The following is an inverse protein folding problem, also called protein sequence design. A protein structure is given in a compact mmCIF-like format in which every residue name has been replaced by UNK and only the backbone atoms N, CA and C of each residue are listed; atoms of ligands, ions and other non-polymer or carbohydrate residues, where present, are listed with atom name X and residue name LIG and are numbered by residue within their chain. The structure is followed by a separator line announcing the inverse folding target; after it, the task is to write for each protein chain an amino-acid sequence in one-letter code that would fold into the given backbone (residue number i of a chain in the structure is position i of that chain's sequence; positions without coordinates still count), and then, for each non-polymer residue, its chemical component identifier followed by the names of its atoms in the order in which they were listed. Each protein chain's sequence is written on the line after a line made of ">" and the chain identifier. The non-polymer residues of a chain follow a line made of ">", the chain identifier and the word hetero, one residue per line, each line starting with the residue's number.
data_IF_076709528739
#
_entry.id   IF_076709528739
#
_cell.length_a   1.000
_cell.length_b   1.000
_cell.length_c   1.000
_cell.angle_alpha   90.00
_cell.angle_beta   90.00
_cell.angle_gamma   90.00
#
_symmetry.space_group_name_H-M   'P 1'
#
loop_
_entity.id
_entity.type
_entity.pdbx_description
1 polymer ?
#
# COMPACT_ATOMS: atom_id res chain seq x y z
N UNK A 1 6.15 25.11 -22.42
CA UNK A 1 5.06 26.69 -22.68
C UNK A 1 4.11 25.54 -23.69
N UNK A 2 4.70 24.90 -24.74
CA UNK A 2 3.64 24.49 -25.48
C UNK A 2 2.45 24.03 -24.92
N UNK A 3 2.43 22.91 -23.94
CA UNK A 3 1.45 22.12 -23.60
C UNK A 3 0.81 23.65 -22.42
N UNK A 4 1.05 24.56 -22.05
CA UNK A 4 0.50 25.02 -21.44
C UNK A 4 -0.72 26.02 -21.91
N UNK A 5 -0.01 26.15 -23.25
CA UNK A 5 -0.24 26.85 -24.13
C UNK A 5 -1.77 26.32 -25.01
N UNK A 6 -1.34 24.94 -25.18
CA UNK A 6 -3.35 24.21 -26.06
C UNK A 6 -3.93 24.15 -24.46
N UNK A 7 -3.03 24.46 -22.82
CA UNK A 7 -4.48 23.92 -22.09
C UNK A 7 -5.53 25.58 -22.42
N UNK A 8 -4.83 26.55 -22.00
CA UNK A 8 -5.02 28.06 -22.28
C UNK A 8 -5.02 29.10 -23.18
N UNK A 9 -5.20 29.03 -24.15
CA UNK A 9 -5.06 29.44 -25.85
C UNK A 9 -4.71 30.82 -25.23
N UNK A 10 -6.02 31.12 -24.48
CA UNK A 10 -6.22 32.89 -24.34
C UNK A 10 -5.09 33.46 -23.61
N UNK A 11 -4.13 32.89 -22.52
CA UNK A 11 -3.52 32.98 -21.25
C UNK A 11 -2.72 33.08 -21.76
N UNK A 12 -1.35 34.62 -22.22
CA UNK A 12 -0.05 34.52 -22.26
C UNK A 12 0.42 34.48 -20.87
N UNK A 13 1.14 33.10 -20.57
CA UNK A 13 1.81 32.75 -19.56
C UNK A 13 3.00 33.37 -19.16
N UNK A 14 4.28 33.68 -20.59
CA UNK A 14 4.64 34.67 -20.22
C UNK A 14 4.48 35.74 -19.31
N UNK A 15 3.65 36.30 -19.51
CA UNK A 15 2.79 37.42 -18.55
C UNK A 15 2.76 37.37 -16.68
N UNK A 16 2.98 36.05 -16.63
CA UNK A 16 2.57 35.86 -15.42
C UNK A 16 3.82 35.22 -14.48
N UNK A 17 5.22 35.49 -15.36
CA UNK A 17 6.56 35.32 -14.85
C UNK A 17 6.95 33.47 -15.08
N UNK A 18 5.83 32.80 -15.70
CA UNK A 18 6.22 31.52 -15.96
C UNK A 18 7.32 31.74 -17.61
N UNK A 19 8.60 31.07 -17.16
CA UNK A 19 9.71 31.34 -17.87
C UNK A 19 10.25 29.76 -18.17
N UNK A 20 10.93 29.13 -19.08
CA UNK A 20 11.35 27.90 -19.17
C UNK A 20 12.88 28.06 -18.54
N UNK A 21 13.21 27.28 -17.98
CA UNK A 21 14.65 27.10 -16.76
C UNK A 21 14.33 28.33 -15.36
N UNK A 22 13.36 28.84 -15.63
CA UNK A 22 13.01 29.40 -14.04
C UNK A 22 12.58 28.84 -12.96
N UNK A 23 12.38 28.91 -11.75
CA UNK A 23 11.70 28.06 -10.31
C UNK A 23 9.94 28.59 -10.71
N UNK A 24 9.89 27.51 -11.43
CA UNK A 24 8.29 26.88 -10.96
C UNK A 24 7.66 27.73 -9.70
N UNK A 25 6.58 28.63 -10.30
CA UNK A 25 5.89 29.24 -8.94
C UNK A 25 4.47 27.98 -8.54
N UNK A 26 4.88 27.59 -7.67
CA UNK A 26 4.08 26.58 -7.13
C UNK A 26 3.08 27.03 -6.35
N UNK A 27 1.79 27.03 -6.40
CA UNK A 27 0.28 27.44 -6.10
C UNK A 27 -0.29 26.11 -5.31
N UNK A 28 -1.01 26.28 -4.01
CA UNK A 28 -1.55 25.42 -3.62
C UNK A 28 -2.48 24.56 -4.01
N UNK A 29 -3.55 24.70 -4.77
CA UNK A 29 -4.07 24.04 -5.75
C UNK A 29 -3.68 23.70 -7.35
N UNK A 30 -2.37 23.74 -7.17
CA UNK A 30 -2.13 23.53 -8.55
C UNK A 30 -2.07 21.92 -8.36
N UNK A 31 -1.31 21.53 -7.72
CA UNK A 31 -1.26 20.04 -7.89
C UNK A 31 -2.24 19.10 -8.20
N UNK A 32 -3.65 19.67 -6.93
CA UNK A 32 -4.33 18.86 -7.02
C UNK A 32 -5.45 19.41 -8.56
N UNK A 33 -5.69 20.37 -8.97
CA UNK A 33 -6.31 20.56 -10.43
C UNK A 33 -5.30 19.79 -11.59
N UNK A 34 -4.23 19.94 -11.29
CA UNK A 34 -2.83 18.95 -12.15
C UNK A 34 -3.57 17.01 -12.13
N UNK A 35 -3.78 17.11 -10.85
CA UNK A 35 -4.06 15.51 -10.67
C UNK A 35 -5.68 15.18 -11.60
N UNK A 36 -6.63 16.24 -11.11
CA UNK A 36 -8.07 16.03 -12.26
C UNK A 36 -7.90 15.65 -13.67
N UNK A 37 -6.62 16.80 -13.99
CA UNK A 37 -7.16 17.14 -15.68
C UNK A 37 -5.93 15.72 -15.67
N UNK A 38 -5.33 15.64 -15.74
CA UNK A 38 -4.61 14.51 -16.16
C UNK A 38 -5.03 13.22 -15.69
N UNK A 39 -5.60 12.94 -14.77
CA UNK A 39 -6.52 11.69 -14.00
C UNK A 39 -7.91 11.51 -15.57
N UNK A 40 -8.52 12.92 -15.70
CA UNK A 40 -9.68 12.85 -16.35
C UNK A 40 -9.18 12.33 -18.08
N UNK A 41 -7.72 12.78 -18.29
CA UNK A 41 -7.05 12.76 -19.47
C UNK A 41 -6.94 11.51 -19.71
N UNK A 42 -6.04 10.41 -18.57
CA UNK A 42 -6.45 9.30 -18.77
C UNK A 42 -7.40 8.04 -19.49
N UNK A 43 -8.82 8.62 -19.55
CA UNK A 43 -9.70 7.70 -19.48
C UNK A 43 -9.76 6.51 -18.91
N UNK A 44 -8.87 6.47 -17.79
CA UNK A 44 -8.86 5.48 -17.03
C UNK A 44 -10.07 5.58 -15.64
N UNK A 45 -9.71 6.74 -15.58
CA UNK A 45 -10.52 7.61 -14.32
C UNK A 45 -12.08 8.29 -14.76
N UNK A 46 -12.82 8.00 -14.06
CA UNK A 46 -14.02 8.62 -14.20
C UNK A 46 -14.57 9.82 -13.98
N UNK A 47 -15.33 11.16 -13.79
CA UNK A 47 -15.62 12.00 -13.16
C UNK A 47 -16.44 11.86 -11.97
N UNK A 48 -17.30 10.70 -12.14
CA UNK A 48 -17.54 10.23 -10.54
C UNK A 48 -16.52 9.56 -9.75
N UNK A 49 -15.57 8.78 -10.28
CA UNK A 49 -14.32 8.57 -9.02
C UNK A 49 -13.46 9.83 -8.87
N UNK A 50 -13.22 10.83 -9.70
CA UNK A 50 -12.53 11.95 -9.51
C UNK A 50 -13.03 12.48 -8.06
N UNK A 51 -14.53 12.87 -8.50
CA UNK A 51 -15.28 13.35 -7.50
C UNK A 51 -14.91 12.96 -5.85
N UNK A 52 -15.38 11.52 -5.87
CA UNK A 52 -14.91 10.65 -4.63
C UNK A 52 -13.48 10.74 -4.23
N UNK A 53 -12.31 11.17 -4.77
CA UNK A 53 -11.10 10.77 -4.66
C UNK A 53 -10.66 12.04 -4.34
N UNK A 54 -11.29 13.16 -4.99
CA UNK A 54 -11.49 14.49 -4.26
C UNK A 54 -12.55 14.81 -3.47
N UNK A 55 -13.79 14.76 -3.00
CA UNK A 55 -14.02 14.53 -1.94
C UNK A 55 -14.89 15.99 -2.33
N UNK A 56 -15.15 16.19 -3.99
CA UNK A 56 -16.25 17.20 -4.44
C UNK A 56 -17.64 16.87 -4.46
N UNK A 57 -18.45 18.01 -3.59
CA UNK A 57 -19.41 18.25 -3.80
C UNK A 57 -20.71 17.37 -4.63
N UNK A 58 -20.06 17.85 -5.77
CA UNK A 58 -20.70 17.36 -6.79
C UNK A 58 -20.02 16.99 -8.03
N UNK A 59 -20.49 16.74 -9.05
CA UNK A 59 -19.41 16.33 -10.47
C UNK A 59 -19.33 17.55 -11.08
N UNK A 60 -20.00 18.47 -11.59
CA UNK A 60 -19.64 19.97 -11.98
C UNK A 60 -18.25 20.52 -11.12
N UNK A 61 -18.31 20.16 -9.95
CA UNK A 61 -17.14 20.81 -9.40
C UNK A 61 -15.73 19.84 -9.98
N UNK A 62 -16.02 18.34 -10.58
CA UNK A 62 -14.81 17.58 -10.64
C UNK A 62 -14.70 18.12 -12.07
N UNK A 63 -15.73 18.39 -13.04
CA UNK A 63 -15.40 18.80 -14.47
C UNK A 63 -14.34 19.95 -14.45
N UNK A 64 -14.79 21.01 -13.43
CA UNK A 64 -14.50 22.54 -13.28
C UNK A 64 -12.84 22.13 -13.00
N UNK A 65 -12.48 21.35 -12.19
CA UNK A 65 -11.17 20.95 -11.64
C UNK A 65 -10.01 20.17 -13.00
N UNK A 66 -11.27 19.75 -13.67
CA UNK A 66 -10.55 18.82 -14.72
C UNK A 66 -10.26 19.78 -16.31
N UNK A 67 -11.00 20.75 -15.94
CA UNK A 67 -11.06 22.00 -17.06
C UNK A 67 -9.82 21.42 -18.26
N UNK A 68 -9.91 22.00 -19.28
CA UNK A 68 -8.81 21.59 -20.06
C UNK A 68 -8.09 19.90 -20.19
N UNK A 69 -8.43 18.74 -19.69
CA UNK A 69 -8.35 17.43 -19.69
C UNK A 69 -8.21 17.04 -21.57
N UNK A 70 -9.02 17.25 -21.84
CA UNK A 70 -8.81 16.61 -23.43
C UNK A 70 -8.11 17.16 -24.40
N UNK A 71 -7.14 18.21 -23.68
CA UNK A 71 -6.38 19.11 -24.56
C UNK A 71 -4.73 18.43 -23.97
N UNK A 72 -4.91 17.91 -23.03
CA UNK A 72 -3.67 17.90 -21.99
C UNK A 72 -3.05 16.76 -22.82
N UNK A 73 -1.85 16.45 -22.78
CA UNK A 73 -1.15 15.70 -23.07
C UNK A 73 -1.58 13.80 -22.31
N UNK A 74 -1.99 12.82 -22.99
CA UNK A 74 -1.85 11.70 -21.93
C UNK A 74 -0.77 11.36 -21.55
N UNK A 75 -0.41 11.06 -20.07
CA UNK A 75 0.93 10.57 -19.52
C UNK A 75 1.01 8.98 -19.68
N UNK A 76 -0.72 8.56 -19.21
CA UNK A 76 -0.56 7.42 -18.74
C UNK A 76 -0.10 6.15 -19.68
N UNK A 77 -0.31 6.21 -21.39
CA UNK A 77 -0.04 5.42 -21.98
C UNK A 77 1.53 5.55 -22.85
N UNK A 78 2.53 6.47 -22.16
CA UNK A 78 3.65 7.08 -22.54
C UNK A 78 4.34 5.66 -22.15
N UNK A 79 5.36 4.54 -23.48
CA UNK A 79 6.40 3.73 -23.30
C UNK A 79 7.47 4.17 -22.02
N UNK A 80 7.93 6.07 -21.95
CA UNK A 80 8.57 5.97 -21.27
C UNK A 80 8.22 7.14 -19.60
N UNK A 81 6.70 6.71 -19.34
CA UNK A 81 6.10 7.26 -18.43
C UNK A 81 6.63 6.24 -17.18
N UNK A 82 6.51 7.41 -15.88
CA UNK A 82 7.11 6.70 -14.64
C UNK A 82 6.39 5.42 -14.42
N UNK A 83 5.35 4.90 -14.92
CA UNK A 83 4.56 3.93 -14.15
C UNK A 83 5.24 2.63 -14.39
N UNK A 84 5.85 2.54 -15.62
CA UNK A 84 6.84 1.21 -15.55
C UNK A 84 7.82 1.35 -14.59
N UNK A 85 8.94 2.40 -14.23
CA UNK A 85 9.57 2.50 -13.12
C UNK A 85 8.68 1.88 -12.01
N UNK A 86 8.06 2.42 -11.28
CA UNK A 86 7.39 2.38 -10.62
C UNK A 86 6.94 0.75 -10.23
N UNK A 87 6.58 0.48 -11.22
CA UNK A 87 5.99 -1.04 -11.59
C UNK A 87 7.24 -2.09 -11.44
N UNK A 88 8.25 -1.81 -11.91
CA UNK A 88 9.70 -2.56 -11.88
C UNK A 88 10.18 -2.51 -10.67
N UNK A 89 10.18 -0.91 -9.59
CA UNK A 89 10.41 -1.21 -8.40
C UNK A 89 9.63 -1.75 -7.52
N UNK A 90 8.09 -1.67 -7.61
CA UNK A 90 7.44 -2.47 -7.03
C UNK A 90 7.52 -4.04 -6.80
N UNK A 91 7.90 -4.80 -7.93
CA UNK A 91 8.40 -5.73 -7.87
C UNK A 91 9.83 -6.30 -7.15
N UNK A 92 11.01 -5.22 -7.06
CA UNK A 92 12.45 -5.22 -6.38
C UNK A 92 12.04 -4.98 -5.06
N UNK A 93 10.85 -4.00 -4.51
CA UNK A 93 10.99 -3.95 -3.56
C UNK A 93 10.37 -5.08 -2.49
N UNK A 94 9.28 -5.46 -3.14
CA UNK A 94 8.38 -7.19 -3.13
C UNK A 94 9.73 -8.11 -3.00
N UNK A 95 10.92 -8.39 -3.65
CA UNK A 95 11.78 -9.00 -3.68
C UNK A 95 12.87 -8.60 -2.17
N UNK A 96 13.11 -7.50 -1.95
CA UNK A 96 14.21 -7.20 -1.37
C UNK A 96 13.61 -7.04 0.26
N UNK A 97 12.17 -6.91 0.49
CA UNK A 97 10.95 -6.74 1.87
C UNK A 97 10.89 -8.37 2.20
N UNK A 98 11.01 -9.61 1.07
CA UNK A 98 10.70 -10.82 1.63
C UNK A 98 12.47 -11.06 1.63
N UNK A 99 13.44 -10.40 1.24
CA UNK A 99 15.30 -11.11 1.36
C UNK A 99 15.42 -10.25 2.85
N UNK A 100 15.09 -9.37 3.22
CA UNK A 100 15.39 -8.76 4.75
C UNK A 100 14.61 -9.61 5.65
N UNK A 101 13.34 -9.60 4.91
CA UNK A 101 11.97 -10.06 6.24
C UNK A 101 12.69 -11.37 6.68
N UNK A 102 12.79 -12.34 5.18
CA UNK A 102 12.40 -13.90 5.39
C UNK A 102 13.79 -14.55 5.39
N UNK A 103 14.16 -14.27 4.49
CA UNK A 103 15.65 -15.13 3.97
C UNK A 103 16.57 -14.68 5.01
N UNK A 104 17.34 -13.01 4.97
CA UNK A 104 18.32 -12.87 5.97
C UNK A 104 18.23 -12.69 7.62
N UNK A 105 16.81 -13.22 7.72
CA UNK A 105 15.97 -13.09 9.63
C UNK A 105 16.76 -14.46 10.07
N UNK A 106 17.19 -13.86 11.53
CA UNK A 106 17.35 -14.86 12.44
C UNK A 106 16.34 -14.79 13.24
N UNK A 107 15.20 -14.66 12.79
CA UNK A 107 14.07 -14.74 13.80
C UNK A 107 13.21 -16.13 13.72
N UNK A 108 12.63 -16.26 14.55
CA UNK A 108 11.47 -17.16 14.66
C UNK A 108 10.40 -16.82 13.70
N UNK A 109 9.78 -17.90 12.64
CA UNK A 109 9.08 -17.44 11.93
C UNK A 109 7.43 -18.36 12.04
N UNK A 110 6.50 -17.69 12.11
CA UNK A 110 4.93 -18.23 12.33
C UNK A 110 4.58 -17.97 10.91
N UNK A 111 3.89 -19.18 10.36
CA UNK A 111 3.20 -18.93 9.51
C UNK A 111 3.51 -19.92 7.91
N UNK A 112 2.69 -20.15 6.95
CA UNK A 112 3.24 -21.23 5.97
C UNK A 112 3.68 -20.30 4.84
N UNK A 113 3.54 -19.38 5.18
CA UNK A 113 4.42 -18.68 4.05
C UNK A 113 5.48 -18.61 3.86
N UNK A 114 6.33 -17.97 4.55
CA UNK A 114 7.65 -18.18 4.75
C UNK A 114 8.61 -19.71 4.44
N UNK A 115 7.86 -20.49 5.01
CA UNK A 115 8.50 -21.82 4.56
C UNK A 115 8.25 -22.23 2.90
N UNK A 116 6.86 -21.53 2.22
CA UNK A 116 6.55 -21.87 0.81
C UNK A 116 7.57 -21.33 -0.29
N UNK A 117 7.53 -19.85 -0.10
CA UNK A 117 9.06 -19.19 0.01
C UNK A 117 9.89 -19.58 0.05
N UNK A 118 10.78 -20.33 0.80
CA UNK A 118 12.23 -20.87 1.50
C UNK A 118 12.20 -22.30 0.37
N UNK A 119 11.14 -23.16 0.43
CA UNK A 119 11.29 -24.05 -0.58
C UNK A 119 11.31 -23.78 -1.81
N UNK A 120 10.68 -22.95 -2.26
CA UNK A 120 10.66 -22.02 -3.70
C UNK A 120 12.15 -21.56 -4.14
N UNK A 121 12.47 -20.69 -2.96
CA UNK A 121 13.69 -20.01 -3.72
C UNK A 121 15.30 -20.72 -3.55
N UNK A 122 14.76 -22.04 -2.57
CA UNK A 122 16.52 -22.49 -2.12
C UNK A 122 17.12 -23.14 -3.12
N UNK A 123 16.51 -23.73 -4.24
CA UNK A 123 17.17 -24.31 -5.33
C UNK A 123 17.80 -22.84 -6.68
N UNK A 124 17.18 -21.78 -6.30
CA UNK A 124 17.07 -20.97 -7.21
C UNK A 124 18.30 -19.86 -7.63
N UNK A 125 18.57 -19.24 -8.24
CA UNK A 125 19.67 -17.90 -8.41
C UNK A 125 18.82 -16.97 -7.78
N UNK A 126 19.74 -15.42 -7.09
CA UNK A 126 19.20 -14.46 -6.98
C UNK A 126 18.57 -13.71 -8.41
N UNK A 127 18.89 -14.00 -9.08
CA UNK A 127 18.43 -13.87 -10.52
C UNK A 127 17.07 -14.38 -11.12
N UNK A 128 17.31 -15.91 -10.60
CA UNK A 128 15.77 -16.45 -11.19
C UNK A 128 14.91 -15.96 -10.50
N UNK A 129 15.16 -15.84 -8.72
CA UNK A 129 14.00 -15.20 -7.87
C UNK A 129 13.49 -13.88 -8.03
N UNK A 130 14.55 -13.50 -8.42
CA UNK A 130 13.99 -11.91 -8.37
C UNK A 130 13.15 -12.16 -9.42
N UNK A 131 13.38 -12.40 -10.54
CA UNK A 131 12.46 -12.91 -11.90
C UNK A 131 10.73 -13.67 -11.97
N UNK A 132 10.91 -14.35 -10.64
CA UNK A 132 9.58 -15.09 -10.06
C UNK A 132 8.89 -13.28 -9.63
N UNK A 133 9.33 -12.77 -8.94
CA UNK A 133 8.51 -11.52 -8.08
C UNK A 133 8.47 -10.53 -9.51
N UNK A 134 9.15 -10.28 -10.67
CA UNK A 134 8.60 -9.78 -11.59
C UNK A 134 7.43 -10.00 -12.27
N UNK A 135 7.43 -11.54 -12.71
CA UNK A 135 6.59 -12.27 -13.38
C UNK A 135 4.98 -12.09 -12.29
N UNK A 136 5.23 -11.50 -11.10
CA UNK A 136 3.94 -11.66 -10.21
C UNK A 136 3.56 -13.55 -9.40
N UNK A 137 5.01 -14.05 -9.62
CA UNK A 137 4.55 -15.97 -9.59
C UNK A 137 5.77 -15.59 -7.94
N UNK A 138 5.63 -15.02 -7.16
CA UNK A 138 5.86 -14.35 -5.94
C UNK A 138 5.77 -12.80 -5.84
N UNK A 139 4.98 -12.65 -4.46
CA UNK A 139 5.18 -11.55 -3.73
C UNK A 139 5.35 -11.97 -2.40
N UNK A 140 5.49 -10.34 -1.97
CA UNK A 140 5.82 -10.32 0.04
C UNK A 140 5.37 -8.45 -0.03
N UNK A 141 4.21 -8.56 0.96
CA UNK A 141 3.95 -7.54 1.08
C UNK A 141 3.80 -7.75 2.68
N UNK A 142 4.51 -6.03 3.23
CA UNK A 142 5.12 -6.17 4.73
C UNK A 142 3.89 -5.55 4.82
N UNK A 143 3.28 -6.40 6.79
CA UNK A 143 2.25 -6.02 7.28
C UNK A 143 2.87 -5.88 8.45
N UNK A 144 2.22 -5.15 9.80
CA UNK A 144 2.42 -4.81 10.77
C UNK A 144 2.97 -5.88 11.70
N UNK A 145 2.53 -7.31 11.71
CA UNK A 145 2.83 -8.47 11.93
C UNK A 145 4.22 -9.05 11.89
N UNK A 146 4.65 -8.91 10.24
CA UNK A 146 5.52 -9.24 9.40
C UNK A 146 5.39 -9.10 8.01
N UNK A 147 4.55 -10.62 7.24
CA UNK A 147 4.24 -9.98 5.74
C UNK A 147 3.29 -10.75 5.25
N UNK A 148 3.02 -11.01 3.99
CA UNK A 148 2.02 -11.50 3.18
C UNK A 148 2.31 -12.32 1.74
N UNK A 149 2.24 -13.42 1.51
CA UNK A 149 2.94 -13.81 0.28
C UNK A 149 2.09 -13.90 -0.61
N UNK A 150 0.79 -13.99 -0.77
CA UNK A 150 -0.02 -13.29 -1.33
C UNK A 150 0.00 -12.53 -2.96
N UNK A 151 0.19 -13.33 -4.22
CA UNK A 151 -0.03 -12.53 -5.19
C UNK A 151 -1.12 -12.11 -6.14
N UNK A 152 -2.41 -12.64 -4.99
CA UNK A 152 -3.84 -12.15 -4.97
C UNK A 152 -4.09 -10.50 -3.73
N UNK A 153 -4.87 -9.76 -4.96
CA UNK A 153 -5.11 -8.78 -4.12
C UNK A 153 -6.22 -9.11 -2.54
N UNK A 154 -5.41 -8.58 -1.70
CA UNK A 154 -6.44 -8.95 -0.17
C UNK A 154 -7.60 -8.25 -0.75
N UNK A 155 -8.19 -9.62 0.59
CA UNK A 155 -10.09 -9.73 0.15
C UNK A 155 -10.59 -9.02 2.02
N UNK A 156 -9.39 -8.44 2.71
CA UNK A 156 -10.23 -8.08 4.07
C UNK A 156 -10.16 -6.40 4.02
N UNK A 157 -10.96 -6.09 4.53
CA UNK A 157 -11.27 -5.11 4.65
C UNK A 157 -10.06 -3.87 5.36
N UNK A 158 -9.60 -2.64 4.42
CA UNK A 158 -8.75 -1.90 4.93
C UNK A 158 -8.94 -1.47 6.29
N UNK A 159 -10.12 -1.59 7.03
CA UNK A 159 -10.10 -0.23 7.92
C UNK A 159 -9.18 -1.01 9.56
N UNK A 160 -8.87 -2.15 9.08
CA UNK A 160 -7.80 -2.78 10.80
C UNK A 160 -6.53 -3.08 10.15
N UNK A 161 -5.76 -2.26 10.70
CA UNK A 161 -4.49 -2.66 10.42
C UNK A 161 -3.21 -3.81 10.60
N UNK A 162 -4.08 -4.44 11.52
CA UNK A 162 -3.73 -6.04 11.95
C UNK A 162 -4.53 -6.92 11.32
N UNK A 163 -4.07 -7.83 10.48
CA UNK A 163 -4.94 -8.93 9.84
C UNK A 163 -5.25 -10.47 10.83
N UNK A 164 -6.46 -9.66 11.71
CA UNK A 164 -6.80 -10.59 12.95
C UNK A 164 -7.23 -11.80 12.02
N UNK A 165 -8.14 -11.92 10.94
CA UNK A 165 -8.82 -13.08 10.66
C UNK A 165 -7.65 -13.87 9.95
N UNK A 166 -6.46 -13.28 9.67
CA UNK A 166 -5.59 -14.01 9.06
C UNK A 166 -4.70 -14.79 9.90
N UNK A 167 -4.60 -14.29 10.87
CA UNK A 167 -3.90 -14.80 12.50
C UNK A 167 -4.62 -16.15 12.85
N UNK A 168 -6.10 -15.57 13.15
CA UNK A 168 -6.60 -16.52 13.39
C UNK A 168 -7.42 -18.00 12.32
N UNK A 169 -7.54 -17.66 11.43
CA UNK A 169 -7.68 -18.84 10.51
C UNK A 169 -6.40 -19.47 9.92
N UNK A 170 -5.02 -19.35 10.65
CA UNK A 170 -3.34 -19.31 10.00
C UNK A 170 -3.37 -19.61 8.13
N UNK A 171 -4.13 -18.33 8.01
CA UNK A 171 -3.67 -18.00 6.78
C UNK A 171 -2.50 -18.82 5.84
N UNK A 172 -2.27 -19.28 4.66
CA UNK A 172 -1.61 -19.70 4.06
C UNK A 172 0.02 -18.84 3.26
N UNK A 173 -0.80 -17.87 3.09
CA UNK A 173 -0.05 -16.80 3.20
C UNK A 173 0.45 -16.04 3.58
N UNK A 174 0.54 -16.10 5.06
CA UNK A 174 1.09 -15.46 5.96
C UNK A 174 2.40 -15.62 7.00
N UNK A 175 2.86 -14.56 7.28
CA UNK A 175 4.31 -14.73 7.53
C UNK A 175 4.25 -13.89 9.10
N UNK A 176 4.69 -14.40 9.95
CA UNK A 176 4.60 -13.30 11.24
C UNK A 176 5.92 -13.15 11.84
N UNK A 177 5.82 -12.31 12.21
CA UNK A 177 8.12 -12.25 13.30
C UNK A 177 7.58 -12.25 14.45
N UNK A 178 7.98 -12.88 15.27
CA UNK A 178 8.14 -13.61 16.47
C UNK A 178 8.51 -12.66 17.30
N UNK A 179 9.55 -11.56 17.52
CA UNK A 179 10.00 -10.00 18.00
C UNK A 179 8.25 -9.27 17.44
N UNK A 180 7.81 -9.28 16.57
CA UNK A 180 7.04 -8.37 16.19
C UNK A 180 5.76 -8.30 17.04
N UNK A 181 5.24 -9.97 16.77
CA UNK A 181 4.35 -10.49 17.73
C UNK A 181 4.08 -9.86 18.97
N UNK A 182 5.23 -10.41 19.91
CA UNK A 182 5.45 -10.19 20.99
C UNK A 182 5.26 -8.58 21.35
N UNK A 183 5.58 -7.44 20.75
CA UNK A 183 5.50 -5.91 20.74
C UNK A 183 4.09 -6.01 20.46
N UNK A 184 4.02 -6.36 19.94
CA UNK A 184 1.99 -5.94 19.64
C UNK A 184 1.39 -6.57 20.49
N UNK A 185 1.64 -7.74 21.54
CA UNK A 185 0.96 -8.69 22.12
C UNK A 185 0.96 -7.30 23.46
N UNK A 186 2.23 -6.87 23.62
CA UNK A 186 2.68 -5.94 24.67
C UNK A 186 1.67 -4.92 24.81
N UNK A 187 1.54 -4.23 23.89
CA UNK A 187 0.71 -3.09 23.39
C UNK A 187 -0.76 -3.36 23.70
N UNK A 188 -1.66 -4.78 23.11
CA UNK A 188 -2.63 -4.71 23.12
C UNK A 188 -2.73 -5.23 24.91
N UNK A 189 -2.15 -5.63 25.36
CA UNK A 189 -2.45 -6.42 27.09
C UNK A 189 -2.58 -4.82 27.67
N UNK A 190 -1.49 -3.81 27.26
CA UNK A 190 -2.01 -2.68 28.20
C UNK A 190 -3.37 -1.74 27.79
N UNK A 191 -3.58 -1.63 26.39
CA UNK A 191 -5.05 -1.19 25.98
C UNK A 191 -6.22 -1.82 26.43
N UNK A 192 -6.01 -3.03 26.63
CA UNK A 192 -7.44 -4.26 27.10
C UNK A 192 -7.16 -4.10 28.64
N UNK A 193 -5.55 -3.66 29.50
CA UNK A 193 -6.27 -3.05 30.86
C UNK A 193 -6.37 -2.24 31.37
N UNK A 194 -5.99 -1.11 30.48
CA UNK A 194 -7.00 0.51 30.68
C UNK A 194 -8.13 0.33 30.40
N UNK A 195 -8.40 -0.20 29.56
CA UNK A 195 -10.27 -0.61 29.07
C UNK A 195 -10.70 -1.11 30.29
N UNK A 196 -9.96 -1.89 30.85
CA UNK A 196 -10.72 -3.22 31.66
C UNK A 196 -10.83 -2.24 32.98
N UNK A 197 -10.25 -1.03 33.46
CA UNK A 197 -10.31 -0.10 34.61
C UNK A 197 -11.81 0.59 34.09
N UNK A 198 -11.49 1.52 33.19
CA UNK A 198 -12.14 2.84 32.81
C UNK A 198 -13.53 2.57 32.51
N UNK A 199 -13.63 1.40 31.63
CA UNK A 199 -14.95 1.04 30.72
C UNK A 199 -15.49 -0.54 30.72
N UNK A 200 -15.16 -0.55 31.87
CA UNK A 200 -15.30 -2.64 31.91
C UNK A 200 -16.11 -3.03 31.42
N UNK A 201 -15.98 -3.58 30.04
CA UNK A 201 -17.48 -4.20 29.29
C UNK A 201 -17.95 -3.65 28.18
N UNK A 202 -17.31 -2.41 28.00
CA UNK A 202 -17.82 -1.72 26.88
C UNK A 202 -17.10 -2.23 25.33
N UNK A 203 -17.92 -1.53 24.70
CA UNK A 203 -17.89 -2.62 23.06
C UNK A 203 -16.04 -2.61 22.63
N UNK A 204 -15.58 -1.85 22.99
CA UNK A 204 -14.17 -1.60 22.54
C UNK A 204 -13.45 -2.16 23.52
N UNK A 205 -13.68 -2.88 24.87
CA UNK A 205 -13.08 -3.44 25.81
C UNK A 205 -13.34 -4.81 25.28
N UNK A 206 -14.61 -5.28 24.84
CA UNK A 206 -14.86 -6.65 24.47
C UNK A 206 -13.91 -6.82 23.02
N UNK A 207 -14.32 -5.86 21.72
CA UNK A 207 -13.15 -5.91 20.69
C UNK A 207 -11.97 -6.31 21.08
N UNK A 208 -11.05 -5.24 21.86
CA UNK A 208 -9.78 -5.45 21.98
C UNK A 208 -9.11 -6.81 22.98
N UNK A 209 -10.16 -7.04 24.05
CA UNK A 209 -9.68 -8.30 24.99
C UNK A 209 -10.20 -9.73 23.59
N UNK A 210 -10.98 -9.93 22.66
CA UNK A 210 -11.28 -10.31 21.72
C UNK A 210 -9.74 -10.57 20.82
N UNK A 211 -9.26 -9.71 20.53
CA UNK A 211 -8.54 -9.51 19.80
C UNK A 211 -6.66 -9.99 20.75
N UNK A 212 -6.73 -9.60 21.79
CA UNK A 212 -5.71 -10.21 22.48
C UNK A 212 -5.50 -11.33 22.40
N UNK A 213 -7.02 -12.46 22.38
CA UNK A 213 -7.17 -13.91 22.46
C UNK A 213 -6.51 -14.50 20.98
N UNK A 214 -6.45 -13.73 19.98
CA UNK A 214 -5.99 -13.88 18.73
C UNK A 214 -4.44 -13.97 18.63
N UNK A 215 -3.89 -12.97 19.29
CA UNK A 215 -2.81 -12.91 19.27
C UNK A 215 -1.88 -13.73 20.15
N UNK A 216 -2.33 -14.07 21.43
CA UNK A 216 -1.65 -14.97 22.45
C UNK A 216 -2.35 -16.12 21.82
N UNK A 217 -3.32 -16.52 20.74
CA UNK A 217 -2.79 -17.97 20.80
C UNK A 217 -1.93 -18.05 19.46
N UNK A 218 -1.99 -17.11 18.43
CA UNK A 218 -0.95 -17.26 17.78
C UNK A 218 0.57 -17.17 18.28
N UNK A 219 0.80 -16.63 19.83
CA UNK A 219 2.21 -16.92 20.17
C UNK A 219 2.24 -18.48 21.03
N UNK A 220 1.21 -19.14 21.18
CA UNK A 220 1.18 -20.50 21.48
C UNK A 220 1.62 -21.25 20.35
N UNK A 221 1.38 -20.87 19.39
CA UNK A 221 1.47 -21.39 17.75
C UNK A 221 2.97 -21.60 17.71
N UNK A 222 3.74 -20.57 17.61
CA UNK A 222 5.02 -19.73 17.64
C UNK A 222 5.78 -20.80 18.66
N UNK A 223 5.27 -21.01 19.90
CA UNK A 223 6.29 -21.47 20.24
C UNK A 223 5.98 -23.24 20.54
N UNK A 224 5.25 -23.73 19.54
CA UNK A 224 5.01 -25.04 19.54
C UNK A 224 6.12 -25.14 18.02
N UNK A 225 6.68 -24.58 17.23
CA UNK A 225 7.17 -24.45 16.18
C UNK A 225 8.17 -24.33 16.27
N UNK A 226 9.13 -24.01 17.42
CA UNK A 226 10.47 -23.90 18.11
C UNK A 226 10.85 -24.92 19.36
N UNK A 227 10.07 -25.45 19.49
CA UNK A 227 10.10 -26.75 20.11
C UNK A 227 10.22 -28.41 19.48
#
# INVERSE_FOLDING_TARGET
>A
MEELDQLELARGWARDDIVVGARWPLAFHQLRRSLAVYAHRSGIVSLPALKAQLQHITQEMASYYADGFSKAVNLVFDKTHFSHDWKAAKAESSYFAYAFGVLFSDEDLLGRGAQRMANTVESRSRQDTLRLFEENKLAYRETPLGGCVSTEDCKTDPLEPIPYDCLESNCVNLVVYGKRLEHVIKHQEVAVATLASDETGSVEHRLEASHLKVLLKARERLQKVVL
#
